data_IF_095519680120
#
_entry.id   IF_095519680120
#
_cell.length_a   1.000
_cell.length_b   1.000
_cell.length_c   1.000
_cell.angle_alpha   90.00
_cell.angle_beta   90.00
_cell.angle_gamma   90.00
#
_symmetry.space_group_name_H-M   'P 1'
#
loop_
_entity.id
_entity.type
_entity.pdbx_description
1 polymer ?
#
# COMPACT_ATOMS: atom_id res chain seq x y z
N UNK A 1 -48.11 -17.65 16.27
CA UNK A 1 -49.75 -17.43 17.38
C UNK A 1 -48.57 -17.32 18.65
N UNK A 2 -48.51 -16.80 19.21
CA UNK A 2 -49.12 -15.47 19.42
C UNK A 2 -48.20 -14.12 20.29
N UNK A 3 -47.84 -13.27 19.55
CA UNK A 3 -48.37 -11.91 19.50
C UNK A 3 -48.21 -11.48 20.78
N UNK A 4 -47.64 -10.25 21.63
CA UNK A 4 -48.00 -8.84 21.47
C UNK A 4 -47.30 -8.58 23.07
N UNK A 5 -46.73 -7.12 23.00
CA UNK A 5 -46.79 -5.91 22.34
C UNK A 5 -45.75 -4.83 23.43
N UNK A 6 -44.79 -4.16 22.47
CA UNK A 6 -44.44 -3.30 22.90
C UNK A 6 -45.33 -1.71 22.90
N UNK A 7 -45.42 -0.44 23.56
CA UNK A 7 -45.59 0.37 23.59
C UNK A 7 -43.96 1.44 23.35
N UNK A 8 -43.91 2.48 22.68
CA UNK A 8 -44.51 3.31 22.12
C UNK A 8 -44.25 4.48 22.47
N UNK A 9 -43.09 4.84 20.84
CA UNK A 9 -43.72 6.24 20.20
C UNK A 9 -43.43 7.60 20.99
N UNK A 10 -42.59 8.64 20.10
CA UNK A 10 -43.10 9.91 19.62
C UNK A 10 -41.33 10.71 19.82
N UNK A 11 -41.25 11.97 18.59
CA UNK A 11 -41.64 12.25 17.29
C UNK A 11 -41.17 13.21 16.62
N UNK A 12 -40.60 13.28 15.25
CA UNK A 12 -40.93 13.95 14.47
C UNK A 12 -39.60 15.30 14.45
N UNK A 13 -39.00 15.62 13.13
CA UNK A 13 -39.04 16.34 12.60
C UNK A 13 -37.73 16.36 11.10
N UNK A 14 -37.86 16.19 9.87
CA UNK A 14 -38.23 17.05 8.49
C UNK A 14 -36.69 17.07 7.70
N UNK A 15 -37.06 16.52 6.41
CA UNK A 15 -36.49 16.67 5.40
C UNK A 15 -36.36 18.06 5.06
N UNK A 16 -35.53 18.18 3.83
CA UNK A 16 -35.77 17.61 2.42
C UNK A 16 -33.91 17.44 1.65
N UNK A 17 -34.67 16.57 1.09
CA UNK A 17 -33.73 16.04 -0.08
C UNK A 17 -34.18 17.02 -1.23
N UNK A 18 -32.93 17.72 -2.20
CA UNK A 18 -33.40 18.16 -3.46
C UNK A 18 -33.02 17.26 -4.59
N UNK A 19 -34.30 16.33 -5.31
CA UNK A 19 -34.33 16.09 -6.70
C UNK A 19 -34.61 16.78 -7.68
N UNK A 20 -33.60 17.18 -8.87
CA UNK A 20 -34.59 17.84 -9.85
C UNK A 20 -34.10 16.68 -10.97
N UNK A 21 -35.20 15.71 -11.81
CA UNK A 21 -35.54 16.01 -13.27
C UNK A 21 -36.58 16.61 -13.03
N UNK A 22 -36.55 16.57 -15.04
CA UNK A 22 -35.89 16.47 -16.03
C UNK A 22 -36.58 17.14 -17.65
N UNK A 23 -36.07 17.04 -18.03
CA UNK A 23 -36.95 17.70 -19.63
C UNK A 23 -35.44 17.37 -20.72
N UNK A 24 -35.33 16.94 -21.82
CA UNK A 24 -36.98 15.99 -22.75
C UNK A 24 -36.85 17.13 -24.24
N UNK A 25 -35.83 16.44 -24.74
CA UNK A 25 -35.59 16.59 -26.69
C UNK A 25 -34.93 16.81 -27.06
N UNK A 26 -34.36 15.55 -28.17
CA UNK A 26 -35.35 15.35 -29.33
C UNK A 26 -34.54 15.68 -30.81
N UNK A 27 -34.22 14.63 -31.26
CA UNK A 27 -33.08 14.42 -32.74
C UNK A 27 -32.06 15.17 -33.14
N UNK A 28 -31.63 14.43 -33.74
CA UNK A 28 -31.39 14.53 -35.24
C UNK A 28 -29.74 14.37 -35.12
N UNK A 29 -28.93 13.38 -35.47
CA UNK A 29 -28.57 13.03 -37.19
C UNK A 29 -27.98 13.84 -38.11
N UNK A 30 -26.85 13.23 -38.62
CA UNK A 30 -25.74 13.29 -39.51
C UNK A 30 -24.67 13.21 -39.47
N UNK A 31 -23.99 11.66 -39.34
CA UNK A 31 -23.52 11.31 -41.14
C UNK A 31 -22.34 12.41 -41.69
N UNK A 32 -21.45 11.78 -41.53
CA UNK A 32 -20.28 12.44 -42.65
C UNK A 32 -19.03 11.49 -42.49
N UNK A 33 -20.07 10.56 -43.45
CA UNK A 33 -18.57 9.84 -44.49
C UNK A 33 -17.87 11.00 -45.14
N UNK A 34 -16.61 10.14 -45.22
CA UNK A 34 -15.43 11.19 -46.44
C UNK A 34 -14.28 9.54 -46.85
N UNK A 35 -15.54 9.24 -47.54
CA UNK A 35 -14.52 8.68 -48.87
C UNK A 35 -13.59 9.38 -49.13
N UNK A 36 -11.79 8.88 -49.17
CA UNK A 36 -11.43 9.16 -49.82
C UNK A 36 -10.80 7.87 -51.25
N UNK A 37 -11.57 7.26 -52.22
CA UNK A 37 -10.17 6.54 -53.22
C UNK A 37 -9.60 7.29 -53.24
N UNK A 38 -8.29 5.89 -53.41
CA UNK A 38 -7.56 5.35 -54.21
C UNK A 38 -6.92 6.20 -55.00
N UNK A 39 -5.18 6.05 -55.71
CA UNK A 39 -4.79 5.46 -56.50
C UNK A 39 -3.48 5.07 -56.50
N UNK A 40 -3.48 3.69 -57.48
CA UNK A 40 -1.89 2.99 -57.10
C UNK A 40 -0.49 3.97 -58.16
N UNK A 41 0.78 3.49 -57.51
CA UNK A 41 1.50 3.17 -58.96
C UNK A 41 2.27 2.21 -57.83
N UNK A 42 2.81 1.19 -58.62
CA UNK A 42 3.75 0.31 -58.61
C UNK A 42 4.79 0.93 -58.95
N UNK A 43 6.33 0.60 -59.00
CA UNK A 43 7.72 0.41 -59.43
C UNK A 43 8.46 -0.32 -59.02
N UNK A 44 9.17 -1.46 -59.59
CA UNK A 44 9.89 -2.32 -59.06
C UNK A 44 11.40 -1.35 -59.47
N UNK A 45 12.57 -2.01 -58.45
CA UNK A 45 13.97 -1.43 -59.41
C UNK A 45 15.06 -1.97 -58.09
N UNK A 46 15.69 -2.81 -57.65
CA UNK A 46 16.59 -2.67 -57.76
C UNK A 46 17.87 -2.24 -57.15
N UNK A 47 19.00 -2.66 -56.53
CA UNK A 47 20.25 -3.19 -56.30
C UNK A 47 21.76 -1.74 -56.14
N UNK A 48 22.37 -2.14 -55.31
CA UNK A 48 24.21 -1.92 -55.09
C UNK A 48 24.06 -0.54 -54.26
N UNK A 49 24.47 -0.99 -52.85
CA UNK A 49 26.30 -0.94 -52.71
C UNK A 49 27.29 0.32 -52.60
N UNK A 50 27.35 0.02 -51.66
CA UNK A 50 28.72 1.14 -51.18
C UNK A 50 28.41 2.57 -50.96
N UNK A 51 28.83 2.90 -49.35
CA UNK A 51 30.75 3.70 -49.14
C UNK A 51 30.18 5.10 -48.83
N UNK A 52 30.18 5.75 -47.95
CA UNK A 52 30.72 6.95 -47.34
C UNK A 52 30.79 7.91 -47.20
N UNK A 53 30.32 9.12 -46.44
CA UNK A 53 30.81 9.94 -45.96
C UNK A 53 30.76 10.91 -44.87
N UNK A 54 31.06 11.37 -44.44
CA UNK A 54 31.86 12.11 -43.02
C UNK A 54 31.17 13.42 -43.49
N UNK A 55 30.33 13.87 -42.50
CA UNK A 55 29.62 15.36 -42.19
C UNK A 55 29.22 15.71 -41.27
N UNK A 56 29.76 16.42 -40.69
CA UNK A 56 29.66 17.51 -39.38
C UNK A 56 28.34 17.38 -38.89
N UNK A 57 28.33 17.68 -37.41
CA UNK A 57 26.78 18.05 -36.89
C UNK A 57 27.24 19.33 -36.12
N UNK A 58 26.31 20.25 -37.15
CA UNK A 58 26.77 21.45 -36.19
C UNK A 58 25.26 21.74 -35.28
N UNK A 59 25.27 22.83 -34.76
CA UNK A 59 24.53 22.91 -33.19
C UNK A 59 23.22 24.02 -34.19
N UNK A 60 21.95 22.80 -33.62
CA UNK A 60 20.24 23.85 -33.81
C UNK A 60 19.32 24.30 -33.58
N UNK A 61 19.32 24.79 -32.02
CA UNK A 61 18.41 25.85 -31.83
C UNK A 61 16.53 24.81 -31.29
N UNK A 62 16.56 24.43 -30.38
CA UNK A 62 15.39 25.04 -29.65
C UNK A 62 13.75 25.15 -30.85
N UNK A 63 12.71 24.34 -30.51
CA UNK A 63 11.42 24.38 -30.55
C UNK A 63 10.80 23.96 -29.47
N UNK A 64 9.82 25.15 -28.46
CA UNK A 64 9.37 25.14 -27.47
C UNK A 64 7.90 24.47 -27.49
N UNK A 65 7.42 23.55 -26.61
CA UNK A 65 5.67 23.22 -26.59
C UNK A 65 5.22 24.30 -25.58
N UNK A 66 4.09 24.68 -26.29
CA UNK A 66 2.96 25.41 -25.85
C UNK A 66 1.99 24.54 -24.86
N UNK A 67 1.75 25.20 -23.81
CA UNK A 67 0.34 24.49 -22.98
C UNK A 67 -0.41 25.41 -23.51
N UNK A 68 -1.20 25.28 -23.76
CA UNK A 68 -2.86 25.91 -23.90
C UNK A 68 -3.39 26.07 -22.03
N UNK A 69 -4.01 27.72 -21.33
CA UNK A 69 -4.72 27.17 -20.59
C UNK A 69 -5.92 28.22 -20.44
N UNK A 70 -6.95 27.73 -20.66
CA UNK A 70 -7.86 28.62 -20.68
C UNK A 70 -7.72 30.08 -19.91
N UNK A 71 -8.81 31.13 -19.97
CA UNK A 71 -8.31 33.01 -19.28
C UNK A 71 -9.39 32.83 -18.30
N UNK A 72 -9.59 33.77 -17.27
CA UNK A 72 -10.70 34.43 -16.52
C UNK A 72 -9.67 35.55 -15.43
N UNK A 73 -9.86 36.34 -15.60
CA UNK A 73 -9.34 38.11 -15.63
C UNK A 73 -9.82 38.42 -13.61
N UNK A 74 -8.40 38.62 -13.19
CA UNK A 74 -8.18 39.74 -13.11
C UNK A 74 -8.25 40.53 -11.96
N UNK A 75 -7.49 41.58 -10.69
CA UNK A 75 -6.22 42.29 -11.07
C UNK A 75 -5.42 42.33 -9.96
N UNK A 76 -4.39 42.80 -10.04
CA UNK A 76 -2.70 42.71 -9.41
C UNK A 76 -3.19 44.23 -8.49
N UNK A 77 -2.27 44.52 -7.49
CA UNK A 77 -1.42 45.77 -7.09
C UNK A 77 -0.03 45.26 -7.30
N UNK A 78 0.62 45.89 -7.85
CA UNK A 78 2.17 46.18 -7.63
C UNK A 78 2.52 47.28 -6.78
N UNK A 79 3.09 47.65 -5.75
CA UNK A 79 5.08 47.23 -6.02
C UNK A 79 5.83 47.67 -4.73
N UNK A 80 6.70 47.29 -4.43
CA UNK A 80 8.12 47.75 -4.12
C UNK A 80 8.94 47.09 -3.75
N UNK A 81 10.24 46.81 -4.27
CA UNK A 81 11.52 46.72 -3.90
C UNK A 81 12.28 48.19 -3.69
N UNK A 82 13.29 48.34 -2.93
CA UNK A 82 14.74 47.37 -2.20
C UNK A 82 15.30 47.26 -1.16
N UNK A 83 16.25 47.71 -1.00
CA UNK A 83 17.59 46.83 -1.26
C UNK A 83 18.38 45.85 -0.32
N UNK A 84 19.51 45.49 -0.81
CA UNK A 84 20.69 44.43 -0.29
C UNK A 84 21.97 45.41 0.42
N UNK A 85 22.24 44.18 1.18
CA UNK A 85 23.94 44.68 1.69
C UNK A 85 24.13 44.73 3.01
N UNK A 86 24.36 44.10 4.04
CA UNK A 86 25.56 44.38 4.87
C UNK A 86 25.82 43.17 5.91
N UNK A 87 27.50 43.16 5.58
CA UNK A 87 28.28 42.16 6.36
C UNK A 87 28.11 41.64 7.73
N UNK A 88 28.58 40.76 8.20
CA UNK A 88 29.21 39.58 9.27
C UNK A 88 29.61 40.66 10.28
N UNK A 89 29.53 40.57 11.53
CA UNK A 89 30.40 40.50 12.77
C UNK A 89 29.83 40.29 13.76
N UNK A 90 31.21 39.20 14.12
CA UNK A 90 30.85 38.05 15.41
C UNK A 90 31.89 39.21 16.35
N UNK A 91 31.29 39.23 17.44
CA UNK A 91 32.17 38.87 18.98
C UNK A 91 31.31 39.19 19.90
N UNK A 92 31.89 38.49 21.03
CA UNK A 92 31.38 38.35 22.65
C UNK A 92 30.63 38.57 23.82
N UNK A 93 30.35 37.48 24.82
CA UNK A 93 30.72 37.25 25.96
C UNK A 93 29.82 37.72 26.63
N UNK A 94 28.80 37.31 27.19
CA UNK A 94 28.92 36.74 29.00
C UNK A 94 27.92 35.72 29.31
N UNK A 95 28.25 34.65 29.81
CA UNK A 95 27.48 33.75 30.76
C UNK A 95 27.27 34.84 31.75
N UNK A 96 25.74 34.73 32.66
CA UNK A 96 25.56 34.87 33.92
C UNK A 96 24.22 34.10 34.10
N UNK A 97 24.72 33.55 35.16
CA UNK A 97 23.57 32.17 35.79
C UNK A 97 22.53 33.39 36.70
N UNK A 98 21.38 33.36 36.11
CA UNK A 98 20.14 33.79 37.70
C UNK A 98 19.06 32.71 37.10
N UNK A 99 18.98 32.07 38.39
CA UNK A 99 17.55 31.34 38.57
C UNK A 99 17.03 32.42 39.39
N UNK A 100 15.50 32.67 38.91
CA UNK A 100 14.59 33.57 39.26
C UNK A 100 13.07 33.24 38.85
N UNK A 101 12.46 32.65 39.02
CA UNK A 101 10.22 32.78 39.49
C UNK A 101 10.43 33.51 38.05
N UNK A 102 9.76 32.25 37.06
CA UNK A 102 8.40 32.65 36.11
C UNK A 102 7.42 32.97 36.87
N UNK A 103 6.79 34.34 36.97
CA UNK A 103 5.77 34.90 37.02
C UNK A 103 5.37 35.15 35.43
N UNK A 104 3.80 34.58 35.80
CA UNK A 104 2.75 34.62 34.68
C UNK A 104 2.61 36.30 33.87
N UNK A 105 2.80 36.57 32.76
CA UNK A 105 2.48 37.74 31.87
C UNK A 105 1.61 37.33 30.64
N UNK A 106 0.44 38.11 30.58
CA UNK A 106 0.09 38.00 29.29
C UNK A 106 0.40 38.88 28.00
N UNK A 107 0.17 37.78 27.06
CA UNK A 107 0.43 38.46 26.00
C UNK A 107 -0.63 39.44 25.25
N UNK A 108 -0.22 41.14 25.09
CA UNK A 108 -1.32 42.16 24.76
C UNK A 108 -1.19 42.16 23.47
N UNK A 109 -2.57 41.33 22.68
CA UNK A 109 -2.93 41.65 21.17
C UNK A 109 -3.42 43.10 21.03
N UNK A 110 -3.17 43.81 20.52
CA UNK A 110 -3.23 45.25 19.41
C UNK A 110 -4.00 45.11 18.41
N UNK A 111 -4.94 45.82 18.42
CA UNK A 111 -5.84 46.06 16.67
C UNK A 111 -6.77 45.14 16.92
N UNK A 112 -8.11 45.65 16.90
CA UNK A 112 -9.20 46.71 16.67
C UNK A 112 -9.92 46.91 15.09
N UNK A 113 -10.93 46.33 15.74
CA UNK A 113 -12.43 46.03 14.96
C UNK A 113 -13.45 46.47 15.76
N UNK A 114 -14.13 47.85 15.51
CA UNK A 114 -15.29 48.17 16.84
C UNK A 114 -16.32 46.98 15.91
N UNK A 115 -17.20 46.35 16.93
CA UNK A 115 -18.20 45.85 16.46
C UNK A 115 -18.67 45.36 18.32
N UNK A 116 -19.62 46.45 18.75
CA UNK A 116 -20.07 46.14 19.99
C UNK A 116 -21.65 44.50 19.92
N UNK A 117 -21.14 43.52 19.78
CA UNK A 117 -21.59 42.44 20.44
C UNK A 117 -21.94 42.35 22.13
N UNK A 118 -22.77 43.14 22.11
CA UNK A 118 -23.43 42.47 23.94
C UNK A 118 -24.01 41.51 24.23
N UNK A 119 -23.25 40.35 24.02
CA UNK A 119 -24.07 39.02 24.62
C UNK A 119 -24.71 39.46 25.91
N UNK A 120 -25.98 39.65 26.41
CA UNK A 120 -26.47 39.49 27.49
C UNK A 120 -26.41 37.95 27.92
N UNK A 121 -26.11 37.49 28.91
CA UNK A 121 -26.31 36.61 29.66
C UNK A 121 -25.49 35.25 29.43
N UNK A 122 -23.96 35.78 29.55
CA UNK A 122 -23.06 34.43 29.80
C UNK A 122 -22.71 34.34 31.71
N UNK A 123 -23.58 33.66 31.90
CA UNK A 123 -22.53 33.24 33.75
C UNK A 123 -21.37 33.15 33.58
N UNK A 124 -20.54 34.12 34.43
CA UNK A 124 -18.76 33.77 34.82
C UNK A 124 -18.66 32.56 35.07
N UNK A 125 -19.20 31.64 34.99
CA UNK A 125 -19.75 30.34 35.66
C UNK A 125 -19.15 29.38 35.13
N UNK A 126 -19.81 29.60 33.59
CA UNK A 126 -19.77 28.78 32.62
C UNK A 126 -18.21 28.82 31.55
N UNK A 127 -17.81 29.75 31.56
CA UNK A 127 -16.26 29.64 31.08
C UNK A 127 -15.53 29.55 31.84
N UNK A 128 -15.54 28.83 32.88
CA UNK A 128 -14.58 28.15 33.45
C UNK A 128 -14.63 26.30 33.40
N UNK A 129 -15.93 26.03 32.79
CA UNK A 129 -15.65 24.88 32.06
C UNK A 129 -14.78 24.56 31.23
N UNK A 130 -14.45 25.84 30.32
CA UNK A 130 -14.47 24.87 29.20
C UNK A 130 -12.93 25.34 28.81
N UNK A 131 -12.26 25.83 29.63
CA UNK A 131 -10.62 25.91 29.55
C UNK A 131 -10.02 24.79 30.33
N UNK A 132 -10.42 24.24 31.22
CA UNK A 132 -9.87 22.84 31.28
C UNK A 132 -9.24 22.41 30.07
N UNK A 133 -8.30 22.03 29.16
CA UNK A 133 -7.43 21.70 28.64
C UNK A 133 -7.56 19.97 29.75
N UNK A 134 -8.64 18.67 28.85
CA UNK A 134 -8.24 17.77 29.42
C UNK A 134 -7.52 16.55 29.74
N UNK A 135 -7.12 17.28 30.66
CA UNK A 135 -6.00 16.47 31.65
C UNK A 135 -6.15 15.28 31.80
N UNK A 136 -5.89 14.63 30.63
CA UNK A 136 -6.34 13.10 31.03
C UNK A 136 -5.90 12.81 32.33
N UNK A 137 -6.84 11.52 32.99
CA UNK A 137 -7.03 11.17 34.17
C UNK A 137 -5.24 10.33 34.35
N UNK A 138 -4.50 10.32 35.64
CA UNK A 138 -3.58 9.42 35.56
C UNK A 138 -3.63 7.95 36.41
N UNK A 139 -3.25 6.57 35.93
CA UNK A 139 -3.31 5.66 37.26
C UNK A 139 -3.24 6.36 38.85
N UNK A 140 -2.64 7.59 38.79
CA UNK A 140 -2.45 7.87 40.02
C UNK A 140 -4.02 8.64 40.32
N UNK A 141 -4.21 9.31 39.56
CA UNK A 141 -5.63 10.36 39.69
C UNK A 141 -6.47 8.97 39.95
N UNK A 142 -6.82 7.99 39.99
CA UNK A 142 -7.70 6.71 39.86
C UNK A 142 -7.09 6.21 41.29
N UNK A 143 -6.22 5.77 41.36
CA UNK A 143 -5.67 5.40 42.81
C UNK A 143 -6.47 6.04 44.26
N UNK A 144 -6.14 7.85 43.92
CA UNK A 144 -6.47 8.55 44.88
C UNK A 144 -8.44 8.77 45.20
N UNK A 145 -8.85 8.29 43.75
CA UNK A 145 -10.25 8.13 43.69
C UNK A 145 -11.41 7.10 43.91
N UNK A 146 -10.23 6.18 43.91
CA UNK A 146 -10.73 4.47 44.49
C UNK A 146 -10.13 4.34 46.11
N UNK A 147 -9.40 5.38 46.51
CA UNK A 147 -8.85 5.10 47.70
C UNK A 147 -8.04 3.55 48.35
N UNK A 148 -6.63 3.89 47.34
CA UNK A 148 -6.12 2.71 46.82
C UNK A 148 -4.93 3.11 46.35
N UNK A 149 -3.53 2.21 46.35
CA UNK A 149 -2.36 2.38 45.58
C UNK A 149 -2.24 2.45 44.43
N UNK A 150 -1.51 3.00 43.41
CA UNK A 150 -0.73 3.33 42.32
C UNK A 150 -0.43 1.60 42.32
N UNK A 151 0.02 1.19 42.30
CA UNK A 151 0.18 -0.63 42.71
C UNK A 151 -0.77 -1.19 42.49
N UNK A 152 -1.80 -0.97 43.29
CA UNK A 152 -3.33 -1.66 43.23
C UNK A 152 -4.09 -1.63 42.34
N UNK A 153 -4.06 -0.22 41.83
CA UNK A 153 -4.78 -0.18 40.33
C UNK A 153 -4.24 -0.90 39.26
N UNK A 154 -2.85 -0.89 39.41
CA UNK A 154 -2.19 -1.75 37.78
C UNK A 154 -2.09 -3.28 38.22
N UNK A 155 -2.28 -3.81 39.68
CA UNK A 155 -2.67 -4.97 39.66
C UNK A 155 -4.34 -5.43 38.90
N UNK A 156 -5.03 -4.41 39.51
CA UNK A 156 -7.01 -4.01 38.91
C UNK A 156 -6.59 -4.55 37.50
N UNK A 157 -6.09 -3.41 37.01
CA UNK A 157 -5.99 -3.29 35.62
C UNK A 157 -5.27 -4.67 34.48
N UNK A 158 -4.25 -5.38 35.31
CA UNK A 158 -3.61 -6.91 34.95
C UNK A 158 -4.43 -8.17 35.20
N UNK A 159 -5.69 -7.64 36.02
CA UNK A 159 -6.49 -8.56 36.20
C UNK A 159 -5.45 -9.79 37.38
N UNK A 160 -4.27 -9.40 38.39
CA UNK A 160 -4.45 -10.48 39.06
C UNK A 160 -4.80 -10.55 40.36
N UNK A 161 -4.88 -11.76 40.75
CA UNK A 161 -5.36 -12.85 41.55
C UNK A 161 -5.68 -12.37 43.10
N UNK A 162 -4.23 -11.36 43.25
CA UNK A 162 -3.83 -10.96 44.10
C UNK A 162 -4.69 -9.66 44.63
N UNK A 163 -5.72 -9.47 44.29
CA UNK A 163 -6.73 -8.19 44.54
C UNK A 163 -7.99 -8.71 44.85
N UNK A 164 -8.42 -8.79 46.47
CA UNK A 164 -9.36 -8.78 46.96
C UNK A 164 -10.85 -7.89 46.10
N UNK A 165 -11.55 -9.23 45.76
CA UNK A 165 -12.82 -8.73 44.83
C UNK A 165 -13.27 -7.13 45.22
N UNK A 166 -14.07 -7.01 46.72
CA UNK A 166 -14.23 -5.62 46.40
C UNK A 166 -13.43 -4.14 45.93
N UNK A 167 -11.88 -4.40 46.56
CA UNK A 167 -11.06 -3.58 46.10
C UNK A 167 -11.13 -3.47 44.34
N UNK A 168 -11.16 -4.53 43.81
CA UNK A 168 -10.98 -4.68 42.42
C UNK A 168 -12.50 -4.07 41.66
N UNK A 169 -13.66 -4.55 42.45
CA UNK A 169 -15.04 -3.65 42.27
C UNK A 169 -14.46 -1.86 42.08
N UNK A 170 -14.29 -1.86 43.27
CA UNK A 170 -14.32 -0.46 43.56
C UNK A 170 -13.54 0.79 42.67
N UNK A 171 -12.30 -0.09 42.37
CA UNK A 171 -11.05 0.33 41.62
C UNK A 171 -12.09 0.17 39.98
N UNK A 172 -12.36 -0.63 39.20
CA UNK A 172 -13.18 -0.91 38.40
C UNK A 172 -14.22 0.33 38.19
N UNK A 173 -15.27 0.47 39.15
CA UNK A 173 -16.12 1.09 38.82
C UNK A 173 -15.82 2.77 38.26
N UNK A 174 -14.63 2.82 39.29
CA UNK A 174 -13.90 4.60 39.38
C UNK A 174 -13.39 4.40 37.65
N UNK A 175 -12.81 3.31 36.98
CA UNK A 175 -12.17 3.26 35.71
C UNK A 175 -13.42 3.43 34.84
N UNK A 176 -14.72 3.31 34.96
CA UNK A 176 -15.37 3.07 34.43
C UNK A 176 -16.65 4.70 34.58
N UNK A 177 -16.48 4.96 35.92
CA UNK A 177 -17.18 6.67 35.78
C UNK A 177 -16.57 7.70 35.21
N UNK A 178 -14.74 7.57 35.22
CA UNK A 178 -14.60 8.66 34.94
C UNK A 178 -13.60 8.05 33.43
N UNK A 179 -13.90 7.36 32.18
CA UNK A 179 -13.64 6.75 31.35
C UNK A 179 -11.81 6.63 30.97
N UNK A 180 -11.71 5.90 32.03
CA UNK A 180 -10.11 5.92 31.99
C UNK A 180 -9.91 5.45 31.48
N UNK A 181 -8.41 4.91 30.57
CA UNK A 181 -7.74 4.39 29.80
C UNK A 181 -6.27 4.42 29.96
N UNK A 182 -5.73 3.32 30.47
CA UNK A 182 -4.08 3.63 30.99
C UNK A 182 -3.35 4.01 29.46
N UNK A 183 -2.55 5.09 30.10
CA UNK A 183 -2.18 5.32 28.75
C UNK A 183 -1.26 4.07 27.90
N UNK A 184 -0.69 4.00 26.26
CA UNK A 184 -0.21 3.21 25.89
C UNK A 184 1.50 3.09 26.22
N UNK A 185 1.83 4.76 26.66
CA UNK A 185 3.31 4.68 27.13
C UNK A 185 3.53 4.18 28.81
N UNK A 186 2.64 4.35 29.47
CA UNK A 186 2.97 3.98 31.24
C UNK A 186 2.31 2.22 30.92
N UNK A 187 1.88 1.39 29.79
CA UNK A 187 1.72 0.01 29.51
C UNK A 187 2.78 -0.31 29.11
N UNK A 188 3.58 0.64 27.94
CA UNK A 188 4.90 0.27 27.03
C UNK A 188 5.97 0.19 28.38
N UNK A 189 6.11 0.83 29.73
CA UNK A 189 7.17 0.96 30.49
C UNK A 189 7.04 0.07 31.27
N UNK A 190 5.91 -0.57 31.97
CA UNK A 190 6.22 -1.73 32.71
C UNK A 190 6.11 -3.25 32.04
N UNK A 191 5.46 -3.52 30.61
CA UNK A 191 5.16 -4.78 29.83
C UNK A 191 6.49 -4.67 28.95
N UNK A 192 7.61 -3.57 28.80
CA UNK A 192 8.93 -3.63 27.74
C UNK A 192 7.97 -3.97 26.21
N UNK A 193 6.59 -3.45 26.25
CA UNK A 193 6.15 -3.91 24.93
C UNK A 193 5.30 -2.86 24.72
N UNK A 194 4.87 -2.68 23.40
CA UNK A 194 4.12 -1.30 22.79
C UNK A 194 3.12 -2.15 22.26
N UNK A 195 2.55 -3.35 22.27
CA UNK A 195 1.56 -4.22 21.78
C UNK A 195 1.30 -3.53 20.19
N UNK A 196 2.47 -3.30 19.37
CA UNK A 196 1.92 -3.14 18.00
C UNK A 196 3.21 -3.79 17.09
N UNK A 197 3.33 -3.63 15.92
CA UNK A 197 4.08 -4.91 14.75
C UNK A 197 3.86 -3.82 13.47
N UNK A 198 5.12 -3.46 12.95
CA UNK A 198 5.24 -2.99 11.45
C UNK A 198 5.17 -4.00 10.50
N UNK A 199 4.47 -3.49 9.68
CA UNK A 199 3.83 -4.41 8.43
C UNK A 199 4.10 -3.45 7.44
N UNK A 200 5.75 -3.69 6.77
CA UNK A 200 6.51 -2.94 5.90
C UNK A 200 5.92 -3.72 4.31
N UNK A 201 5.32 -2.91 3.81
CA UNK A 201 5.48 -3.64 2.14
C UNK A 201 5.59 -2.68 1.38
N UNK A 202 5.77 -3.21 -0.17
CA UNK A 202 6.29 -2.54 -1.28
C UNK A 202 5.95 -1.24 -1.90
N UNK A 203 4.69 -1.62 -2.66
CA UNK A 203 3.75 -0.61 -3.29
C UNK A 203 2.17 -1.13 -3.25
N UNK A 204 1.52 0.01 -2.98
CA UNK A 204 -0.21 0.07 -2.43
C UNK A 204 -0.32 -0.09 -4.13
N UNK A 205 0.25 0.22 -4.74
CA UNK A 205 -0.40 0.41 -6.13
C UNK A 205 -0.87 -0.88 -6.66
N UNK A 206 -0.23 -1.73 -6.10
CA UNK A 206 -0.41 -3.40 -6.79
C UNK A 206 -1.82 -3.97 -5.78
N UNK A 207 -2.03 -4.29 -6.31
CA UNK A 207 -3.85 -4.68 -5.36
C UNK A 207 -3.49 -6.01 -4.67
N UNK A 208 -2.75 -6.69 -4.80
CA UNK A 208 -1.78 -8.25 -4.02
C UNK A 208 -1.43 -7.25 -2.25
N UNK A 209 -0.85 -5.81 -2.30
CA UNK A 209 -0.33 -5.41 -0.98
C UNK A 209 -1.43 -5.09 -0.22
N UNK A 210 -2.74 -4.53 -0.66
CA UNK A 210 -3.68 -3.72 0.10
C UNK A 210 -4.36 -4.61 0.73
N UNK A 211 -5.24 -6.45 -0.23
CA UNK A 211 -4.88 -7.32 0.01
C UNK A 211 -4.84 -8.25 1.42
N UNK A 212 -3.02 -8.10 1.11
CA UNK A 212 -1.94 -8.92 2.08
C UNK A 212 -2.34 -8.21 3.66
N UNK A 213 -2.34 -6.86 3.71
CA UNK A 213 -2.35 -5.78 4.64
C UNK A 213 -3.52 -5.96 5.44
N UNK A 214 -4.64 -6.09 4.95
CA UNK A 214 -6.12 -6.32 5.42
C UNK A 214 -5.96 -7.87 5.96
N UNK A 215 -5.34 -8.69 5.57
CA UNK A 215 -5.77 -9.96 6.06
C UNK A 215 -4.41 -9.72 7.72
N UNK A 216 -3.26 -9.58 7.24
CA UNK A 216 -2.64 -9.24 8.35
C UNK A 216 -3.03 -8.28 9.62
N UNK A 217 -3.54 -7.05 9.32
CA UNK A 217 -4.74 -6.37 10.09
C UNK A 217 -5.54 -6.87 10.71
N UNK A 218 -5.88 -7.54 10.29
CA UNK A 218 -7.16 -8.66 10.68
C UNK A 218 -6.81 -9.37 11.98
N UNK A 219 -5.81 -9.98 11.11
CA UNK A 219 -4.97 -11.24 12.14
C UNK A 219 -4.02 -10.98 13.08
N UNK A 220 -3.63 -9.53 13.29
CA UNK A 220 -2.68 -9.17 14.38
C UNK A 220 -3.87 -8.64 15.42
N UNK A 221 -4.98 -7.82 14.50
CA UNK A 221 -6.01 -7.25 15.48
C UNK A 221 -6.47 -8.53 16.99
N UNK A 222 -6.81 -9.65 15.96
CA UNK A 222 -7.52 -10.77 16.66
C UNK A 222 -6.58 -11.35 17.69
N UNK A 223 -5.36 -10.88 17.43
CA UNK A 223 -4.23 -11.62 18.79
C UNK A 223 -4.05 -10.37 19.59
N UNK A 224 -4.15 -9.27 19.66
CA UNK A 224 -4.25 -7.66 20.34
C UNK A 224 -3.38 -6.51 19.92
N UNK A 225 -2.52 -7.26 19.06
CA UNK A 225 -1.53 -6.23 18.04
C UNK A 225 -2.17 -5.21 17.20
N UNK A 226 -1.44 -3.80 17.35
CA UNK A 226 -1.87 -2.80 16.65
C UNK A 226 -1.11 -2.99 15.79
N UNK A 227 -1.49 -2.10 14.22
CA UNK A 227 -0.54 -2.21 12.98
C UNK A 227 -0.08 -0.85 12.90
N UNK A 228 1.40 -1.01 12.35
CA UNK A 228 1.51 0.78 11.66
C UNK A 228 2.05 0.17 10.24
N UNK A 229 1.69 0.82 9.30
CA UNK A 229 2.17 0.66 7.82
C UNK A 229 3.37 1.05 7.25
N UNK A 230 4.33 0.31 6.82
CA UNK A 230 5.70 0.71 6.21
C UNK A 230 5.50 0.74 4.57
N UNK A 231 5.32 2.00 3.70
CA UNK A 231 5.84 1.58 2.50
C UNK A 231 7.10 1.67 2.02
N UNK A 232 7.87 0.82 1.92
CA UNK A 232 9.05 0.69 0.67
C UNK A 232 9.14 0.44 -0.50
N UNK A 233 9.21 2.07 -1.56
CA UNK A 233 9.58 1.93 -2.71
C UNK A 233 10.93 1.54 -3.06
N UNK A 234 11.52 0.23 -3.38
CA UNK A 234 12.68 -0.20 -4.40
C UNK A 234 13.60 -0.63 -2.88
N UNK A 235 14.89 0.16 -2.90
CA UNK A 235 15.63 -0.36 -2.01
C UNK A 235 15.86 0.26 -0.86
N UNK A 236 15.87 -0.46 0.22
CA UNK A 236 15.79 -0.03 1.47
C UNK A 236 16.80 0.64 1.75
N UNK A 237 16.76 1.85 2.68
CA UNK A 237 18.18 2.72 2.86
C UNK A 237 18.40 3.14 4.74
N UNK A 238 19.28 3.46 5.17
CA UNK A 238 19.67 3.35 6.43
C UNK A 238 19.41 4.82 6.90
N UNK A 239 18.19 5.46 6.55
CA UNK A 239 17.40 6.12 7.05
C UNK A 239 15.93 5.29 7.63
N UNK A 240 15.16 4.25 6.86
CA UNK A 240 14.65 3.36 6.98
C UNK A 240 14.67 1.89 7.95
N UNK A 241 16.25 1.83 8.14
CA UNK A 241 17.19 0.92 8.62
C UNK A 241 16.35 1.09 10.06
N UNK A 242 17.33 2.46 10.58
CA UNK A 242 16.94 2.97 11.21
C UNK A 242 15.67 3.51 12.16
N UNK A 243 15.15 3.73 11.53
CA UNK A 243 13.45 4.36 11.63
C UNK A 243 13.42 3.17 12.16
N UNK A 244 12.70 1.87 11.77
CA UNK A 244 12.37 0.72 11.90
C UNK A 244 12.81 0.09 13.02
N UNK A 245 14.06 0.21 13.47
CA UNK A 245 15.05 -0.16 14.18
C UNK A 245 14.40 0.22 15.67
N UNK A 246 14.88 1.69 15.95
CA UNK A 246 14.03 2.79 16.49
C UNK A 246 12.57 2.63 16.67
N UNK A 247 11.94 2.05 15.66
CA UNK A 247 10.34 2.05 16.39
C UNK A 247 10.18 1.51 17.36
N UNK A 248 9.08 1.68 17.94
CA UNK A 248 8.55 1.51 19.61
C UNK A 248 7.35 0.34 18.93
N UNK A 249 7.69 -0.83 17.83
CA UNK A 249 7.09 -2.08 17.49
C UNK A 249 7.40 -3.21 18.48
N UNK A 250 7.05 -3.84 18.90
CA UNK A 250 7.41 -5.32 19.35
C UNK A 250 8.28 -6.30 18.13
N UNK A 251 7.93 -6.38 16.97
CA UNK A 251 8.56 -6.81 15.63
C UNK A 251 8.03 -6.56 14.13
N UNK A 252 8.32 -7.03 13.47
CA UNK A 252 8.61 -6.50 11.82
C UNK A 252 8.30 -7.71 11.17
N UNK A 253 6.74 -7.76 10.49
CA UNK A 253 6.20 -8.22 9.22
C UNK A 253 7.01 -7.92 7.89
N UNK A 254 7.93 -8.32 6.68
CA UNK A 254 8.38 -7.63 6.12
C UNK A 254 8.08 -8.13 4.52
N UNK A 255 7.24 -7.70 3.74
CA UNK A 255 6.46 -8.09 2.63
C UNK A 255 7.46 -7.80 1.31
N UNK A 256 8.34 -6.64 1.70
CA UNK A 256 9.23 -5.49 0.57
C UNK A 256 10.78 -6.47 -0.17
N UNK A 257 10.86 -7.14 0.78
CA UNK A 257 12.21 -8.05 0.92
C UNK A 257 12.94 -7.89 -0.51
N UNK A 258 14.42 -7.39 -0.39
CA UNK A 258 15.03 -7.63 -1.77
C UNK A 258 16.04 -8.35 -1.61
N UNK A 259 17.21 -9.29 -2.24
CA UNK A 259 18.59 -10.03 -1.70
C UNK A 259 19.34 -8.97 -1.16
N UNK A 260 19.45 -7.24 -2.01
CA UNK A 260 20.09 -6.20 -1.44
C UNK A 260 19.52 -5.73 0.13
N UNK A 261 18.65 -6.22 0.62
CA UNK A 261 18.01 -5.54 1.76
C UNK A 261 18.77 -6.24 2.97
N UNK A 262 19.23 -7.49 2.51
CA UNK A 262 20.01 -8.73 3.73
C UNK A 262 20.56 -8.27 5.11
N UNK A 263 21.80 -7.32 4.62
CA UNK A 263 22.82 -6.97 5.75
C UNK A 263 21.92 -5.64 6.14
N UNK A 264 20.69 -5.06 5.68
CA UNK A 264 20.03 -4.16 6.54
C UNK A 264 18.61 -4.50 7.45
N UNK A 265 18.22 -5.96 7.00
CA UNK A 265 17.20 -6.58 7.88
C UNK A 265 18.32 -7.29 9.24
N UNK A 266 19.56 -7.79 8.79
CA UNK A 266 20.13 -8.10 9.84
C UNK A 266 19.83 -7.15 11.00
N UNK A 267 20.53 -6.34 11.24
CA UNK A 267 20.43 -4.47 11.83
C UNK A 267 19.22 -4.40 12.25
N UNK A 268 18.62 -4.65 11.53
CA UNK A 268 16.88 -4.64 12.01
C UNK A 268 16.04 -5.98 13.34
N UNK A 269 16.71 -7.11 12.48
CA UNK A 269 16.88 -8.46 13.35
C UNK A 269 17.57 -8.09 14.54
N UNK A 270 18.80 -7.58 14.59
CA UNK A 270 19.37 -7.05 16.06
C UNK A 270 18.42 -6.58 17.14
N UNK A 271 17.71 -5.41 16.91
CA UNK A 271 17.10 -4.81 17.83
C UNK A 271 15.59 -5.62 17.92
N UNK A 272 14.68 -6.86 16.64
CA UNK A 272 13.57 -6.73 17.26
C UNK A 272 13.21 -8.21 16.09
N UNK A 273 12.42 -8.96 16.84
CA UNK A 273 12.10 -10.29 15.80
C UNK A 273 11.59 -9.80 14.16
N UNK A 274 11.99 -9.83 13.33
CA UNK A 274 11.53 -10.28 11.95
C UNK A 274 11.14 -11.33 11.37
N UNK A 275 10.24 -10.93 10.50
CA UNK A 275 9.57 -12.03 9.56
C UNK A 275 9.40 -11.36 8.00
N UNK A 276 10.15 -12.29 7.49
CA UNK A 276 9.40 -12.10 5.90
C UNK A 276 8.34 -12.79 5.39
N UNK A 277 7.82 -12.05 4.80
CA UNK A 277 6.33 -12.82 4.33
C UNK A 277 6.42 -12.37 2.49
N UNK A 278 5.81 -13.42 1.70
CA UNK A 278 5.68 -13.27 0.21
C UNK A 278 6.84 -13.39 -0.52
N UNK A 279 8.20 -12.18 -0.04
CA UNK A 279 9.34 -12.86 -0.83
C UNK A 279 9.75 -13.15 0.30
N UNK A 280 11.35 -13.52 -0.22
CA UNK A 280 12.91 -14.41 0.08
C UNK A 280 13.64 -13.44 -0.12
N UNK A 281 14.98 -13.80 0.82
CA UNK A 281 15.94 -13.30 0.75
C UNK A 281 16.83 -14.62 0.44
N UNK A 282 18.32 -14.68 -0.13
CA UNK A 282 19.00 -15.42 -0.42
C UNK A 282 19.68 -16.09 0.74
N UNK A 283 19.44 -16.29 2.17
CA UNK A 283 19.92 -16.40 3.18
C UNK A 283 18.57 -17.13 4.31
N UNK A 284 19.33 -18.08 4.73
CA UNK A 284 18.56 -18.79 5.56
C UNK A 284 18.52 -17.81 7.53
N UNK A 285 19.06 -16.55 7.70
CA UNK A 285 18.74 -15.87 8.67
C UNK A 285 17.38 -15.56 9.00
N UNK A 286 16.64 -15.64 8.31
CA UNK A 286 15.40 -14.81 8.59
C UNK A 286 13.78 -15.89 8.63
N UNK A 287 12.98 -16.09 9.76
CA UNK A 287 12.11 -16.50 9.84
C UNK A 287 11.50 -16.08 8.17
N UNK A 288 10.87 -17.22 7.34
CA UNK A 288 10.21 -16.43 5.75
C UNK A 288 9.31 -17.84 5.25
N UNK A 289 8.29 -16.71 5.36
CA UNK A 289 6.69 -17.31 4.77
C UNK A 289 6.43 -16.89 3.67
N UNK A 290 6.50 -18.16 2.53
CA UNK A 290 6.21 -17.69 1.06
C UNK A 290 5.67 -18.53 0.63
N UNK A 291 4.47 -18.18 -0.51
CA UNK A 291 4.02 -19.28 -1.82
C UNK A 291 5.21 -19.70 -2.56
N UNK A 292 4.59 -21.19 -2.60
CA UNK A 292 5.77 -21.79 -4.13
C UNK A 292 5.53 -21.24 -5.01
N UNK A 293 6.34 -20.17 -5.34
CA UNK A 293 6.21 -18.85 -6.79
C UNK A 293 6.79 -19.96 -7.72
N UNK A 294 7.78 -21.19 -7.35
CA UNK A 294 8.50 -22.11 -8.63
C UNK A 294 7.21 -23.19 -9.36
N UNK A 295 6.56 -23.99 -8.19
CA UNK A 295 5.88 -24.69 -9.15
C UNK A 295 4.72 -23.69 -9.54
N UNK A 296 3.98 -22.54 -8.48
CA UNK A 296 2.81 -21.83 -9.37
C UNK A 296 3.57 -21.40 -10.63
N UNK A 297 4.66 -21.24 -11.39
CA UNK A 297 5.25 -21.08 -12.75
C UNK A 297 5.19 -22.34 -13.47
N UNK A 298 5.32 -22.94 -12.90
CA UNK A 298 5.47 -24.43 -13.40
C UNK A 298 4.03 -25.35 -13.89
N UNK A 299 3.37 -25.08 -13.46
CA UNK A 299 1.91 -25.42 -13.10
C UNK A 299 1.15 -24.62 -13.86
N UNK A 300 1.67 -23.24 -14.47
CA UNK A 300 1.09 -22.62 -15.81
C UNK A 300 1.24 -22.83 -17.32
N UNK A 301 2.82 -23.19 -17.14
CA UNK A 301 3.59 -23.83 -18.25
C UNK A 301 3.27 -25.33 -18.51
N UNK A 302 3.15 -26.41 -17.37
CA UNK A 302 2.49 -27.76 -17.69
C UNK A 302 0.75 -27.60 -18.25
N UNK A 303 0.21 -26.27 -17.60
CA UNK A 303 -1.24 -26.39 -17.83
C UNK A 303 -1.12 -25.68 -19.66
N UNK A 304 -0.27 -24.75 -20.42
CA UNK A 304 -0.29 -24.68 -21.42
C UNK A 304 0.25 -25.70 -22.71
N UNK A 305 1.23 -26.61 -22.19
CA UNK A 305 1.26 -27.63 -22.67
C UNK A 305 0.73 -28.88 -22.99
N UNK A 306 0.27 -29.01 -21.93
CA UNK A 306 -0.98 -29.84 -21.91
C UNK A 306 -2.16 -29.79 -22.57
N UNK A 307 -2.65 -28.25 -22.58
CA UNK A 307 -3.44 -27.58 -23.87
C UNK A 307 -3.12 -27.77 -25.10
N UNK A 308 -2.23 -27.72 -25.92
CA UNK A 308 -0.92 -28.01 -26.87
C UNK A 308 -1.26 -26.80 -27.70
N UNK A 309 -0.58 -25.64 -26.28
CA UNK A 309 -0.93 -24.06 -26.73
C UNK A 309 0.75 -24.03 -27.62
N UNK A 310 1.00 -23.45 -28.38
CA UNK A 310 2.24 -23.35 -29.18
C UNK A 310 3.31 -22.25 -29.27
N UNK A 311 2.12 -21.02 -29.46
CA UNK A 311 3.34 -19.55 -28.97
C UNK A 311 2.58 -19.09 -27.96
N UNK A 312 3.48 -19.11 -27.19
CA UNK A 312 3.76 -19.04 -25.63
C UNK A 312 4.38 -17.66 -25.41
N UNK A 313 3.52 -16.14 -24.75
CA UNK A 313 4.10 -15.29 -24.76
C UNK A 313 4.39 -15.06 -22.66
N UNK A 314 5.64 -14.61 -21.89
CA UNK A 314 5.50 -14.20 -20.92
C UNK A 314 5.54 -12.46 -20.66
N UNK A 315 4.47 -12.35 -20.13
CA UNK A 315 4.91 -10.58 -19.47
C UNK A 315 5.50 -10.41 -18.00
N UNK A 316 6.62 -10.20 -18.04
CA UNK A 316 7.13 -10.17 -16.83
C UNK A 316 7.83 -8.63 -16.16
N UNK A 317 8.59 -8.78 -15.24
CA UNK A 317 8.93 -7.31 -14.81
C UNK A 317 10.88 -7.95 -14.60
N UNK A 318 11.40 -8.65 -15.08
CA UNK A 318 12.31 -9.25 -14.64
C UNK A 318 14.03 -8.18 -14.96
N UNK A 319 13.46 -6.76 -16.15
CA UNK A 319 14.66 -5.48 -16.10
C UNK A 319 14.13 -4.89 -15.16
N UNK A 320 12.92 -5.01 -14.08
CA UNK A 320 12.97 -3.55 -13.63
C UNK A 320 13.49 -4.05 -12.06
N UNK A 321 13.75 -3.25 -11.21
CA UNK A 321 13.88 -2.72 -9.72
C UNK A 321 13.32 -4.48 -9.59
N UNK A 322 11.93 -4.63 -9.47
CA UNK A 322 11.04 -5.88 -9.36
C UNK A 322 11.55 -6.60 -9.50
N UNK A 323 12.30 -6.94 -10.68
CA UNK A 323 13.23 -8.10 -11.01
C UNK A 323 14.26 -9.08 -10.15
N UNK A 324 14.90 -8.23 -9.22
CA UNK A 324 15.03 -8.21 -8.43
C UNK A 324 14.36 -9.15 -7.27
N UNK A 325 13.24 -9.13 -7.06
CA UNK A 325 11.93 -10.29 -6.15
C UNK A 325 12.18 -11.08 -6.63
N UNK A 326 12.08 -12.34 -5.58
CA UNK A 326 12.48 -13.72 -5.55
C UNK A 326 10.83 -14.21 -5.99
N UNK A 327 9.93 -13.34 -5.87
CA UNK A 327 8.63 -14.50 -6.16
C UNK A 327 8.60 -14.01 -7.45
N UNK A 328 9.44 -12.83 -8.34
CA UNK A 328 9.06 -12.86 -9.55
C UNK A 328 10.22 -14.07 -10.43
N UNK A 329 11.17 -14.04 -10.01
CA UNK A 329 12.21 -15.07 -10.01
C UNK A 329 11.78 -16.36 -10.30
N UNK A 330 11.52 -16.79 -9.45
CA UNK A 330 10.74 -17.95 -9.13
C UNK A 330 9.70 -18.59 -9.99
N UNK A 331 8.40 -17.52 -10.02
CA UNK A 331 7.78 -18.04 -11.14
C UNK A 331 7.96 -18.20 -12.48
N UNK A 332 8.79 -16.75 -13.03
CA UNK A 332 9.41 -17.20 -14.23
C UNK A 332 10.44 -18.42 -14.49
N UNK A 333 11.74 -18.92 -13.37
CA UNK A 333 11.94 -20.31 -13.65
C UNK A 333 11.41 -21.49 -13.81
N UNK A 334 9.76 -21.39 -12.75
CA UNK A 334 9.19 -22.67 -12.50
C UNK A 334 8.48 -22.47 -14.47
N UNK A 335 7.92 -21.28 -14.65
CA UNK A 335 7.55 -21.45 -15.78
C UNK A 335 8.48 -22.19 -17.12
N UNK A 336 9.91 -21.04 -17.33
CA UNK A 336 10.71 -21.25 -18.48
C UNK A 336 11.11 -22.93 -18.38
N UNK A 337 11.74 -23.40 -17.23
CA UNK A 337 11.61 -24.88 -17.28
C UNK A 337 10.38 -25.89 -17.63
N UNK A 338 9.21 -25.35 -17.08
CA UNK A 338 8.08 -26.04 -17.48
C UNK A 338 7.56 -26.27 -19.01
N UNK A 339 7.99 -25.18 -19.67
CA UNK A 339 7.87 -24.72 -21.09
C UNK A 339 8.96 -26.17 -21.52
N UNK A 340 10.18 -26.24 -21.25
CA UNK A 340 11.16 -27.04 -21.80
C UNK A 340 11.61 -27.01 -22.60
N UNK A 341 11.65 -27.60 -23.99
CA UNK A 341 12.07 -27.07 -25.15
C UNK A 341 11.13 -26.45 -26.05
N UNK A 342 9.69 -25.86 -25.66
CA UNK A 342 8.94 -24.41 -25.99
C UNK A 342 9.97 -23.40 -26.07
N UNK A 343 11.09 -23.04 -24.70
CA UNK A 343 11.48 -21.80 -24.33
C UNK A 343 12.58 -22.00 -24.86
N UNK A 344 12.92 -22.47 -26.23
CA UNK A 344 14.13 -21.83 -26.54
C UNK A 344 14.56 -21.98 -27.89
N UNK A 345 12.77 -22.09 -28.55
CA UNK A 345 12.70 -21.43 -29.71
C UNK A 345 11.97 -20.34 -30.18
N UNK A 346 11.46 -20.02 -31.32
CA UNK A 346 10.49 -18.88 -31.75
C UNK A 346 9.41 -19.05 -31.18
N UNK A 347 9.19 -20.13 -30.69
CA UNK A 347 7.69 -20.61 -29.55
C UNK A 347 7.51 -19.44 -28.43
N UNK A 348 8.57 -18.94 -27.58
CA UNK A 348 8.59 -18.30 -27.03
C UNK A 348 8.88 -16.92 -27.04
N UNK A 349 7.90 -15.99 -26.07
CA UNK A 349 8.08 -14.14 -26.43
C UNK A 349 8.29 -14.12 -25.23
N UNK A 350 9.49 -13.19 -24.93
CA UNK A 350 9.43 -12.62 -23.26
C UNK A 350 9.45 -10.73 -23.74
N UNK A 351 8.40 -10.36 -22.90
CA UNK A 351 8.56 -8.79 -22.44
C UNK A 351 8.78 -7.99 -21.40
N UNK A 352 9.84 -7.36 -21.08
CA UNK A 352 10.38 -7.32 -20.05
C UNK A 352 10.11 -5.70 -19.77
N UNK A 353 9.60 -5.47 -18.49
CA UNK A 353 8.96 -3.94 -17.71
C UNK A 353 10.15 -3.32 -16.84
N UNK A 354 9.48 -1.96 -16.44
CA UNK A 354 10.03 -1.76 -15.89
C UNK A 354 9.01 -1.27 -14.20
N UNK A 355 7.78 -2.02 -14.57
CA UNK A 355 6.87 -1.59 -13.46
C UNK A 355 5.76 -2.82 -13.31
N UNK A 356 4.60 -3.12 -12.60
CA UNK A 356 4.03 -3.46 -12.17
C UNK A 356 2.39 -3.14 -12.65
N UNK A 357 1.89 -2.55 -13.06
CA UNK A 357 0.84 -1.45 -13.69
C UNK A 357 0.04 -2.30 -14.92
N UNK A 358 -1.19 -1.69 -14.81
CA UNK A 358 -1.81 -2.20 -15.85
C UNK A 358 -1.99 -1.54 -17.37
N UNK A 359 -1.47 -0.52 -16.95
CA UNK A 359 -0.96 0.35 -18.14
C UNK A 359 0.38 -0.10 -19.07
N UNK A 360 1.16 -1.07 -18.30
CA UNK A 360 2.26 -1.63 -18.33
C UNK A 360 1.81 -3.08 -18.98
N UNK A 361 1.08 -3.81 -18.68
CA UNK A 361 0.07 -4.93 -19.20
C UNK A 361 -0.73 -4.67 -20.59
N UNK A 362 -0.95 -3.55 -20.51
CA UNK A 362 -2.01 -3.00 -21.45
C UNK A 362 -0.63 -3.10 -22.92
N UNK A 363 -0.30 -1.69 -22.65
CA UNK A 363 1.14 -1.47 -23.87
C UNK A 363 2.03 -2.66 -24.02
N UNK A 364 2.51 -3.43 -23.26
CA UNK A 364 2.87 -4.42 -23.66
C UNK A 364 2.53 -5.53 -24.44
N UNK A 365 0.92 -6.00 -24.30
CA UNK A 365 0.55 -6.67 -24.83
C UNK A 365 0.53 -6.80 -26.12
N UNK A 366 0.51 -5.06 -26.95
CA UNK A 366 -0.01 -4.34 -27.43
C UNK A 366 1.10 -4.41 -28.48
N UNK A 367 2.25 -4.49 -28.14
CA UNK A 367 3.82 -4.67 -28.61
C UNK A 367 3.90 -6.09 -28.67
N UNK A 368 3.48 -7.15 -27.67
CA UNK A 368 3.57 -8.62 -28.48
C UNK A 368 2.65 -9.26 -29.35
N UNK A 369 1.58 -8.58 -29.33
CA UNK A 369 0.60 -8.71 -30.69
C UNK A 369 0.75 -8.43 -31.78
N UNK A 370 1.23 -7.66 -31.23
CA UNK A 370 2.12 -6.29 -33.15
C UNK A 370 3.34 -7.50 -34.00
N UNK A 371 4.43 -7.59 -32.20
CA UNK A 371 5.75 -8.65 -33.20
C UNK A 371 5.37 -10.12 -33.26
N UNK A 372 3.86 -10.81 -32.54
CA UNK A 372 3.81 -12.14 -32.53
C UNK A 372 2.34 -12.14 -33.13
N UNK A 373 1.64 -11.99 -33.76
CA UNK A 373 0.31 -12.07 -33.99
C UNK A 373 -0.08 -13.73 -33.86
N UNK A 374 0.59 -14.40 -33.76
CA UNK A 374 0.34 -15.53 -33.55
C UNK A 374 0.55 -16.66 -32.48
N UNK A 375 0.50 -15.21 -31.01
CA UNK A 375 0.77 -16.05 -29.84
C UNK A 375 -0.52 -16.19 -29.22
N UNK A 376 -0.68 -17.62 -29.14
CA UNK A 376 -1.64 -18.24 -28.17
C UNK A 376 -2.19 -18.60 -27.04
N UNK A 377 -1.00 -18.38 -25.96
CA UNK A 377 -0.77 -18.13 -24.64
C UNK A 377 -0.28 -17.45 -24.13
N UNK A 378 -0.54 -16.27 -23.11
CA UNK A 378 0.62 -15.50 -22.89
C UNK A 378 0.20 -15.71 -20.80
N UNK A 379 1.57 -16.11 -20.15
CA UNK A 379 1.79 -16.20 -18.73
C UNK A 379 2.33 -14.73 -18.34
N UNK A 380 0.97 -13.61 -17.48
CA UNK A 380 1.32 -12.26 -17.09
C UNK A 380 2.05 -13.03 -15.38
N UNK A 381 3.47 -12.46 -15.13
CA UNK A 381 3.29 -12.87 -13.28
C UNK A 381 2.88 -12.10 -12.48
N UNK A 382 1.91 -11.39 -12.60
CA UNK A 382 0.87 -10.50 -11.49
C UNK A 382 -0.62 -10.85 -12.51
N UNK A 383 -1.76 -10.60 -11.69
CA UNK A 383 -2.28 -10.34 -12.36
C UNK A 383 -2.96 -9.10 -12.82
N UNK A 384 -2.45 -7.84 -12.18
CA UNK A 384 -2.57 -6.52 -12.65
C UNK A 384 -2.37 -6.27 -13.92
N UNK A 385 -1.02 -6.58 -14.62
CA UNK A 385 -0.87 -7.05 -15.65
C UNK A 385 -1.28 -7.99 -16.39
N UNK A 386 -1.55 -9.28 -16.02
CA UNK A 386 -2.49 -9.76 -17.08
C UNK A 386 -3.59 -8.81 -17.17
N UNK A 387 -4.54 -8.73 -16.68
CA UNK A 387 -5.81 -7.75 -16.52
C UNK A 387 -5.48 -6.73 -17.90
N UNK A 388 -4.53 -5.79 -17.44
CA UNK A 388 -3.85 -5.00 -18.56
C UNK A 388 -3.91 -5.38 -20.23
N UNK A 389 -3.43 -6.80 -20.23
CA UNK A 389 -2.81 -7.59 -21.46
C UNK A 389 -4.05 -8.06 -22.12
N UNK A 390 -5.04 -8.76 -20.88
CA UNK A 390 -6.74 -9.17 -21.50
C UNK A 390 -7.40 -7.78 -22.26
N UNK A 391 -6.57 -6.47 -21.49
CA UNK A 391 -7.79 -5.38 -22.34
C UNK A 391 -6.96 -5.08 -23.73
N UNK A 392 -5.83 -5.25 -23.65
CA UNK A 392 -5.33 -4.59 -25.24
C UNK A 392 -5.63 -5.71 -25.81
N UNK A 393 -5.73 -7.25 -25.63
CA UNK A 393 -6.13 -8.51 -26.48
C UNK A 393 -7.51 -8.06 -27.25
N UNK A 394 -8.34 -7.44 -26.10
CA UNK A 394 -9.79 -7.38 -26.84
C UNK A 394 -9.70 -5.51 -27.51
N UNK A 395 -9.10 -4.77 -27.35
CA UNK A 395 -9.20 -4.07 -28.04
C UNK A 395 -8.31 -4.10 -29.75
N UNK A 396 -7.20 -5.18 -29.97
CA UNK A 396 -6.63 -5.92 -31.27
C UNK A 396 -7.77 -6.77 -31.75
N UNK A 397 -8.80 -6.89 -31.40
CA UNK A 397 -10.24 -7.85 -31.82
C UNK A 397 -9.73 -9.32 -31.31
N UNK A 398 -8.70 -9.70 -30.79
CA UNK A 398 -8.37 -10.91 -30.34
C UNK A 398 -9.32 -11.57 -29.61
N UNK A 399 -9.93 -12.88 -29.24
CA UNK A 399 -10.88 -13.75 -28.56
C UNK A 399 -10.14 -14.39 -27.54
N UNK A 400 -10.31 -14.14 -27.06
CA UNK A 400 -10.07 -14.41 -25.17
C UNK A 400 -11.71 -15.42 -24.86
N UNK A 401 -11.33 -16.70 -24.68
CA UNK A 401 -9.78 -17.54 -24.54
C UNK A 401 -9.76 -18.16 -25.94
N UNK A 402 -10.81 -17.50 -26.97
CA UNK A 402 -10.70 -19.08 -28.37
C UNK A 402 -9.56 -18.80 -28.67
N UNK A 403 -8.87 -17.81 -29.61
CA UNK A 403 -7.79 -17.07 -30.57
C UNK A 403 -6.51 -17.15 -28.98
N UNK A 404 -6.61 -16.81 -27.76
CA UNK A 404 -5.61 -16.09 -27.00
C UNK A 404 -5.75 -16.68 -25.69
N UNK A 405 -5.03 -17.41 -24.85
CA UNK A 405 -5.02 -17.32 -23.68
C UNK A 405 -4.62 -16.70 -22.81
N UNK A 406 -4.92 -16.03 -21.37
CA UNK A 406 -4.33 -15.36 -20.79
C UNK A 406 -4.70 -15.59 -19.58
N UNK A 407 -3.20 -16.01 -18.64
CA UNK A 407 -3.14 -16.46 -17.44
C UNK A 407 -2.48 -15.58 -16.26
N UNK A 408 -2.84 -15.04 -15.12
CA UNK A 408 -2.16 -13.95 -14.18
C UNK A 408 -1.55 -14.71 -13.43
N UNK A 409 -1.42 -14.26 -12.08
CA UNK A 409 -0.85 -14.93 -11.06
C UNK A 409 -1.30 -13.76 -9.96
N UNK A 410 -1.59 -14.31 -8.78
CA UNK A 410 -2.09 -13.51 -7.46
C UNK A 410 -3.78 -13.67 -7.12
N UNK A 411 -4.11 -14.06 -8.01
CA UNK A 411 -5.60 -14.43 -7.80
C UNK A 411 -6.13 -13.06 -6.82
N UNK A 412 -6.11 -11.65 -7.52
CA UNK A 412 -6.32 -10.48 -7.31
C UNK A 412 -7.90 -10.31 -6.68
N UNK A 413 -8.54 -9.67 -5.92
CA UNK A 413 -10.29 -9.79 -6.12
C UNK A 413 -11.06 -9.20 -7.54
N UNK A 414 -10.13 -8.35 -8.41
CA UNK A 414 -10.43 -7.87 -9.41
C UNK A 414 -10.59 -9.06 -10.77
N UNK A 415 -9.63 -10.48 -10.45
CA UNK A 415 -9.64 -11.41 -11.08
C UNK A 415 -11.31 -12.41 -11.47
N UNK A 416 -11.65 -11.97 -10.14
CA UNK A 416 -13.25 -12.75 -9.91
C UNK A 416 -14.35 -11.70 -10.85
N UNK A 417 -13.90 -10.41 -10.78
CA UNK A 417 -14.73 -10.33 -11.73
C UNK A 417 -15.15 -10.37 -12.57
N UNK A 418 -17.01 -10.62 -12.92
CA UNK A 418 -17.59 -11.09 -14.16
C UNK A 418 -16.90 -10.63 -15.53
N UNK A 419 -16.86 -9.71 -15.94
CA UNK A 419 -16.00 -8.71 -17.20
C UNK A 419 -14.61 -9.27 -17.22
N UNK A 420 -13.88 -9.66 -15.77
CA UNK A 420 -12.75 -10.19 -16.26
C UNK A 420 -12.27 -11.88 -16.30
N UNK A 421 -13.28 -12.08 -15.18
CA UNK A 421 -12.54 -13.93 -15.03
C UNK A 421 -11.56 -14.88 -15.62
N UNK A 422 -10.75 -14.07 -14.84
CA UNK A 422 -8.97 -14.40 -14.73
C UNK A 422 -8.79 -15.36 -14.58
N UNK A 423 -7.83 -16.35 -14.92
CA UNK A 423 -7.74 -17.67 -14.88
C UNK A 423 -6.39 -17.44 -14.08
N UNK A 424 -5.90 -17.53 -12.96
CA UNK A 424 -4.78 -17.34 -12.16
C UNK A 424 -4.33 -18.16 -11.08
N UNK A 425 -2.91 -18.22 -11.04
CA UNK A 425 -2.66 -18.94 -9.80
C UNK A 425 -2.99 -17.92 -8.34
N UNK A 426 -3.26 -19.14 -7.94
CA UNK A 426 -3.80 -17.82 -6.23
C UNK A 426 -2.79 -18.92 -5.18
N UNK A 427 -2.38 -17.62 -4.46
CA UNK A 427 -1.71 -17.48 -3.66
C UNK A 427 -2.53 -17.74 -2.17
N UNK A 428 -1.94 -18.69 -1.02
CA UNK A 428 -3.02 -18.81 -0.28
C UNK A 428 -2.39 -17.87 0.95
N UNK A 429 -2.96 -16.79 0.59
CA UNK A 429 -2.07 -15.63 1.58
C UNK A 429 -3.18 -15.55 2.95
N UNK A 430 -4.10 -16.56 3.29
CA UNK A 430 -4.61 -16.64 4.60
C UNK A 430 -4.04 -17.52 5.16
N UNK A 431 -3.36 -18.77 4.91
CA UNK A 431 -2.33 -19.77 6.02
C UNK A 431 -1.49 -19.00 5.69
N UNK A 432 -0.94 -18.26 4.69
CA UNK A 432 1.09 -17.32 5.02
C UNK A 432 0.23 -16.22 5.92
N UNK A 433 -0.95 -16.08 6.23
CA UNK A 433 -0.63 -15.10 7.33
C UNK A 433 -1.09 -15.06 8.57
N UNK A 434 -1.73 -16.72 8.50
CA UNK A 434 -1.58 -17.11 10.16
C UNK A 434 -0.33 -17.82 10.43
N UNK A 435 0.69 -18.58 9.70
CA UNK A 435 1.82 -18.63 10.00
C UNK A 435 2.74 -17.89 10.33
N UNK A 436 2.37 -16.61 9.41
CA UNK A 436 3.43 -15.17 10.05
C UNK A 436 3.22 -14.45 11.16
N UNK A 437 1.84 -14.54 11.72
CA UNK A 437 1.24 -14.16 12.84
C UNK A 437 1.90 -14.59 13.68
N UNK A 438 1.38 -16.32 13.77
CA UNK A 438 1.96 -16.72 14.98
C UNK A 438 3.32 -17.35 15.34
N UNK A 439 4.15 -17.35 14.15
CA UNK A 439 5.28 -17.58 14.49
C UNK A 439 6.34 -16.21 15.18
N UNK A 440 5.95 -15.23 14.76
CA UNK A 440 6.18 -13.68 14.99
C UNK A 440 5.67 -13.56 16.30
N UNK A 441 4.61 -14.15 17.31
CA UNK A 441 4.38 -13.94 18.33
C UNK A 441 4.98 -15.31 18.99
N UNK A 442 5.19 -16.30 19.00
CA UNK A 442 6.30 -17.07 19.20
C UNK A 442 8.01 -16.72 19.02
N UNK A 443 8.22 -15.94 18.44
CA UNK A 443 9.29 -15.30 18.23
C UNK A 443 9.43 -14.53 19.35
N UNK A 444 8.76 -13.30 19.42
CA UNK A 444 8.71 -12.53 20.98
C UNK A 444 8.63 -12.91 22.30
N UNK A 445 8.11 -14.37 22.70
CA UNK A 445 8.40 -14.69 23.70
C UNK A 445 9.63 -16.03 23.58
N UNK A 446 9.92 -16.28 22.52
CA UNK A 446 11.46 -17.30 22.42
C UNK A 446 12.20 -16.36 21.39
N UNK A 447 12.86 -15.86 21.93
CA UNK A 447 13.98 -15.17 20.87
C UNK A 447 14.73 -16.00 20.45
N UNK A 448 15.36 -17.27 21.15
CA UNK A 448 16.19 -18.14 20.20
C UNK A 448 15.71 -19.01 19.16
N UNK A 449 14.74 -19.25 18.99
CA UNK A 449 14.27 -19.57 18.11
C UNK A 449 14.98 -20.06 17.07
N UNK A 450 15.56 -21.34 16.14
CA UNK A 450 16.00 -21.26 14.82
C UNK A 450 15.43 -20.81 13.98
N UNK A 451 15.65 -19.74 12.96
CA UNK A 451 14.86 -19.68 12.02
C UNK A 451 14.26 -20.68 10.71
N UNK A 452 13.31 -20.54 10.36
CA UNK A 452 12.66 -21.49 9.17
C UNK A 452 11.89 -21.07 8.21
N UNK A 453 11.99 -21.35 6.83
CA UNK A 453 11.26 -21.15 5.38
C UNK A 453 10.49 -22.24 5.97
N UNK A 454 9.10 -21.70 5.69
CA UNK A 454 7.70 -22.15 5.37
C UNK A 454 7.12 -22.38 3.54
N UNK A 455 7.06 -22.72 2.81
CA UNK A 455 6.73 -22.88 1.40
C UNK A 455 5.36 -23.50 1.60
N UNK A 456 4.18 -22.51 1.22
CA UNK A 456 2.91 -23.32 1.03
C UNK A 456 2.55 -23.43 -0.45
N UNK A 457 1.54 -24.22 -0.68
CA UNK A 457 1.26 -24.78 -1.48
C UNK A 457 -0.06 -23.82 -2.86
N UNK A 458 0.38 -23.29 -4.13
CA UNK A 458 -0.62 -22.65 -4.81
C UNK A 458 -1.28 -23.31 -5.32
N UNK A 459 -2.54 -22.71 -6.27
CA UNK A 459 -3.24 -23.75 -6.53
C UNK A 459 -3.85 -22.89 -8.00
N UNK A 460 -3.50 -23.21 -9.34
CA UNK A 460 -4.44 -22.52 -10.45
C UNK A 460 -5.57 -22.28 -10.88
N UNK A 461 -6.60 -21.23 -10.57
CA UNK A 461 -7.54 -21.29 -10.74
C UNK A 461 -8.57 -21.05 -11.92
N UNK A 462 -8.80 -21.84 -12.97
CA UNK A 462 -9.40 -22.11 -14.36
C UNK A 462 -10.22 -20.99 -14.07
N UNK A 463 -10.90 -20.32 -14.97
CA UNK A 463 -11.71 -19.07 -15.65
C UNK A 463 -11.86 -19.07 -16.92
N UNK A 464 -12.91 -18.28 -17.19
CA UNK A 464 -13.15 -17.81 -18.69
C UNK A 464 -12.02 -16.93 -19.57
N UNK A 465 -10.99 -16.88 -19.53
CA UNK A 465 -9.84 -16.56 -20.45
C UNK A 465 -9.05 -17.94 -20.31
N UNK A 466 -8.90 -19.04 -20.12
CA UNK A 466 -8.60 -20.22 -20.47
C UNK A 466 -9.61 -21.33 -20.52
N UNK A 467 -11.28 -21.44 -20.25
CA UNK A 467 -11.93 -21.69 -20.29
C UNK A 467 -13.30 -22.06 -21.05
#
# INVERSE_FOLDING_TARGET
MVEDKEPGKCCRCSQPYIETAGAGAGSNLAVLEQRHQATSHRHEGNGGVEHSDRAEVEHGKHSRFTVLTPPGQVPAHRADDPPASAQTLRKNGKLRDSTTALGQRPCRYRGGLEGSFRIRGIDRNVCSSYLTMSKRLTSIDIANLAGVSQTTVSRVLQDLPSVKPETKARVLKVIQDYEYSPSAAARQMKTRRSGTVAVVIASLSNPLYPMLLQLLVDRLASRGFRTTVWELEGKMDEATVRALAESATDGVIFAAALDESREMLTRVAAEKPIILIHRSVGTDLFDTIVSDNYAGGRRVADYFVSAGRKCIGLISAASSKSSKASTIRERERGFMEGLGALSQGNAFVRADAADFSYEYGFRTMQTLLAERPDVDAVFCTNDIVAIGALDAARHSGKQVPGELWVVGYDDIPMARWECISLSTVQQPLPAMVEQVVDRLQRRMTTPDLAPYTFVLPNDLVLRRTTS
#
